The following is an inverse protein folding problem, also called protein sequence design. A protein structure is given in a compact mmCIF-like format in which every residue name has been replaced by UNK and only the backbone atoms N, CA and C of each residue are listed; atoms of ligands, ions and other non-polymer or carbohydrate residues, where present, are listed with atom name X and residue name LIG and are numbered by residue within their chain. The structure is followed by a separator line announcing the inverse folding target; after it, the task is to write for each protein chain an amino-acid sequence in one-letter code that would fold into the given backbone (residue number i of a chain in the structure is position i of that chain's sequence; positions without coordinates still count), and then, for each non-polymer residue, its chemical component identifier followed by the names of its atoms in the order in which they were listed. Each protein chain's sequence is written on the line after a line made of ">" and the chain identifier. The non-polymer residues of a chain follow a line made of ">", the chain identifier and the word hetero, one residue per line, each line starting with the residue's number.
data_IF_108165557537
#
_entry.id   IF_108165557537
#
_cell.length_a   1.000
_cell.length_b   1.000
_cell.length_c   1.000
_cell.angle_alpha   90.00
_cell.angle_beta   90.00
_cell.angle_gamma   90.00
#
_symmetry.space_group_name_H-M   'P 1'
#
loop_
_entity.id
_entity.type
_entity.pdbx_description
1 polymer ?
#
# COMPACT_ATOMS: atom_id res chain seq x y z
N UNK A 1 72.42 -30.79 -38.47
CA UNK A 1 73.40 -30.09 -37.56
C UNK A 1 72.63 -30.32 -36.60
N UNK A 2 73.31 -31.03 -34.87
CA UNK A 2 73.22 -31.45 -33.83
C UNK A 2 72.98 -30.12 -33.02
N UNK A 3 72.13 -30.05 -31.97
CA UNK A 3 72.23 -29.53 -30.54
C UNK A 3 71.05 -30.29 -29.29
N UNK A 4 71.84 -31.19 -28.71
CA UNK A 4 71.17 -31.55 -27.44
C UNK A 4 71.25 -30.79 -26.82
N UNK A 5 70.07 -30.18 -25.63
CA UNK A 5 70.54 -30.09 -24.30
C UNK A 5 69.68 -30.46 -23.29
N UNK A 6 69.88 -31.33 -22.46
CA UNK A 6 69.54 -31.78 -20.90
C UNK A 6 67.86 -31.30 -20.96
N UNK A 7 67.41 -32.29 -20.12
CA UNK A 7 66.64 -32.67 -18.79
C UNK A 7 67.04 -31.91 -17.87
N UNK A 8 66.18 -31.39 -16.91
CA UNK A 8 65.99 -31.23 -15.70
C UNK A 8 64.52 -31.52 -14.98
N UNK A 9 65.14 -31.91 -14.06
CA UNK A 9 64.18 -32.77 -13.02
C UNK A 9 64.09 -31.77 -12.20
N UNK A 10 62.60 -31.21 -12.16
CA UNK A 10 61.91 -30.52 -11.17
C UNK A 10 60.81 -30.97 -10.82
N UNK A 11 61.08 -31.54 -9.15
CA UNK A 11 59.91 -32.41 -8.15
C UNK A 11 58.92 -31.29 -7.50
N UNK A 12 57.82 -30.76 -8.68
CA UNK A 12 56.68 -29.39 -8.18
C UNK A 12 55.81 -30.53 -7.48
N UNK A 13 55.32 -30.43 -6.14
CA UNK A 13 54.12 -30.99 -5.23
C UNK A 13 53.09 -30.64 -5.86
N UNK A 14 52.20 -31.38 -6.37
CA UNK A 14 50.54 -31.47 -6.79
C UNK A 14 50.03 -30.85 -5.14
N UNK A 15 50.03 -30.09 -4.30
CA UNK A 15 48.97 -29.33 -3.80
C UNK A 15 47.70 -29.51 -4.50
N UNK A 16 46.65 -31.10 -3.80
CA UNK A 16 45.17 -31.11 -4.15
C UNK A 16 44.79 -29.64 -3.60
N UNK A 17 44.09 -28.61 -3.75
CA UNK A 17 43.15 -27.91 -3.13
C UNK A 17 41.62 -28.83 -3.74
N UNK A 18 41.10 -29.09 -2.89
CA UNK A 18 39.67 -29.68 -2.99
C UNK A 18 38.74 -28.26 -2.49
N UNK A 19 38.69 -27.45 -3.87
CA UNK A 19 37.40 -26.77 -3.84
C UNK A 19 36.13 -27.40 -3.18
N UNK A 20 35.60 -27.62 -2.45
CA UNK A 20 34.43 -27.94 -2.56
C UNK A 20 33.49 -27.07 -2.47
N UNK A 21 33.06 -26.61 -3.77
CA UNK A 21 32.03 -25.87 -4.12
C UNK A 21 30.67 -26.70 -3.44
N UNK A 22 30.21 -26.22 -2.63
CA UNK A 22 28.50 -26.25 -2.19
C UNK A 22 27.71 -25.83 -2.96
N UNK A 23 27.84 -26.51 -4.16
CA UNK A 23 26.31 -25.47 -4.96
C UNK A 23 24.83 -25.81 -4.12
N UNK A 24 24.89 -24.88 -3.20
CA UNK A 24 23.75 -24.90 -3.08
C UNK A 24 22.49 -24.71 -4.01
N UNK A 25 22.19 -25.39 -4.77
CA UNK A 25 20.88 -25.40 -5.48
C UNK A 25 19.99 -24.79 -4.80
N UNK A 26 19.53 -23.61 -4.92
CA UNK A 26 18.38 -23.15 -4.27
C UNK A 26 17.59 -23.42 -5.15
N UNK A 27 16.63 -24.54 -5.03
CA UNK A 27 14.78 -25.15 -5.06
C UNK A 27 14.82 -23.59 -4.65
N UNK A 28 14.13 -22.85 -5.27
CA UNK A 28 13.26 -21.18 -4.85
C UNK A 28 12.04 -21.38 -5.39
N UNK A 29 11.23 -22.70 -4.60
CA UNK A 29 9.68 -22.79 -4.55
C UNK A 29 9.41 -23.68 -3.30
N UNK A 30 10.13 -23.75 -2.41
CA UNK A 30 9.87 -25.06 -0.78
C UNK A 30 9.12 -24.23 0.28
N UNK A 31 8.07 -23.80 0.35
CA UNK A 31 6.99 -24.39 1.62
C UNK A 31 8.04 -23.14 3.06
N UNK A 32 7.57 -22.26 2.45
CA UNK A 32 7.65 -20.76 3.70
C UNK A 32 6.92 -21.03 4.81
N UNK A 33 5.66 -22.05 4.68
CA UNK A 33 4.15 -22.16 5.48
C UNK A 33 5.43 -23.17 6.45
N UNK A 34 6.17 -23.50 6.63
CA UNK A 34 6.42 -24.89 7.37
C UNK A 34 8.40 -24.52 8.18
N UNK A 35 8.17 -23.49 7.99
CA UNK A 35 9.98 -22.97 8.68
C UNK A 35 9.21 -22.43 10.17
N UNK A 36 9.56 -22.66 11.10
CA UNK A 36 9.70 -21.82 12.30
C UNK A 36 10.34 -20.50 12.72
N UNK A 37 9.49 -19.72 13.40
CA UNK A 37 11.08 -18.65 13.05
C UNK A 37 11.08 -18.33 14.71
N UNK A 38 12.64 -17.83 15.11
CA UNK A 38 13.12 -18.15 16.28
C UNK A 38 13.26 -16.43 16.62
N UNK A 39 12.92 -15.96 18.13
CA UNK A 39 12.87 -14.79 19.25
C UNK A 39 13.57 -15.50 20.15
N UNK A 40 14.75 -14.43 20.54
CA UNK A 40 16.11 -14.00 21.71
C UNK A 40 14.96 -13.40 22.13
N UNK A 41 15.63 -13.74 23.97
CA UNK A 41 15.32 -12.56 25.29
C UNK A 41 14.25 -12.04 24.82
N UNK A 42 13.30 -12.89 24.77
CA UNK A 42 11.88 -11.60 25.36
C UNK A 42 11.32 -11.96 26.50
N UNK A 43 10.86 -10.79 26.94
CA UNK A 43 10.49 -10.40 28.17
C UNK A 43 9.18 -10.40 28.76
N UNK A 44 8.78 -10.96 29.45
CA UNK A 44 7.65 -10.92 30.56
C UNK A 44 7.06 -10.50 31.38
N UNK A 45 5.93 -9.71 32.25
CA UNK A 45 5.90 -9.89 33.76
C UNK A 45 5.54 -11.07 34.44
N UNK A 46 4.92 -12.02 33.42
CA UNK A 46 4.78 -13.49 34.02
C UNK A 46 4.62 -14.21 32.48
N UNK A 47 4.36 -15.57 33.15
CA UNK A 47 4.33 -16.59 31.69
C UNK A 47 3.30 -16.18 30.64
N UNK A 48 2.42 -15.83 30.91
CA UNK A 48 0.91 -15.40 29.96
C UNK A 48 1.53 -14.11 28.95
N UNK A 49 2.22 -13.38 29.61
CA UNK A 49 2.80 -11.80 28.86
C UNK A 49 4.15 -12.26 28.30
N UNK A 50 4.95 -13.09 28.64
CA UNK A 50 5.70 -13.33 28.27
C UNK A 50 5.44 -14.28 26.74
N UNK A 51 4.26 -15.37 26.90
CA UNK A 51 3.92 -15.81 25.59
C UNK A 51 3.00 -14.74 24.59
N UNK A 52 2.66 -14.10 24.95
CA UNK A 52 1.69 -12.72 24.40
C UNK A 52 2.89 -11.94 23.43
N UNK A 53 3.88 -11.56 23.86
CA UNK A 53 5.15 -10.73 24.03
C UNK A 53 5.85 -11.72 22.50
N UNK A 54 6.07 -13.20 22.85
CA UNK A 54 6.90 -13.97 21.84
C UNK A 54 6.25 -14.41 20.66
N UNK A 55 4.51 -14.07 21.07
CA UNK A 55 4.31 -14.32 19.67
C UNK A 55 4.16 -13.26 19.02
N UNK A 56 3.90 -11.98 19.37
CA UNK A 56 4.54 -10.79 18.50
C UNK A 56 5.34 -10.44 18.21
N UNK A 57 6.77 -10.67 18.56
CA UNK A 57 7.59 -11.10 17.93
C UNK A 57 8.07 -11.67 17.08
N UNK A 58 7.32 -13.53 17.13
CA UNK A 58 7.39 -14.48 15.86
C UNK A 58 6.85 -13.98 15.15
N UNK A 59 5.73 -13.57 14.83
CA UNK A 59 4.84 -12.64 13.77
C UNK A 59 5.41 -11.46 12.97
N UNK A 60 5.70 -10.52 13.54
CA UNK A 60 6.52 -9.36 12.90
C UNK A 60 7.64 -9.98 12.08
N UNK A 61 8.61 -10.97 12.83
CA UNK A 61 9.77 -11.50 12.26
C UNK A 61 9.38 -12.38 11.21
N UNK A 62 8.76 -13.10 10.99
CA UNK A 62 8.15 -14.35 9.83
C UNK A 62 7.49 -13.33 9.08
N UNK A 63 6.51 -12.11 9.75
CA UNK A 63 5.93 -11.50 8.31
C UNK A 63 6.96 -10.68 7.54
N UNK A 64 8.22 -10.11 8.17
CA UNK A 64 9.70 -9.88 7.68
C UNK A 64 9.93 -10.59 6.52
N UNK A 65 10.15 -12.01 6.91
CA UNK A 65 10.79 -12.84 6.01
C UNK A 65 9.99 -13.49 4.89
N UNK A 66 8.33 -13.53 5.15
CA UNK A 66 7.26 -13.65 4.26
C UNK A 66 7.31 -12.46 2.92
N UNK A 67 7.87 -11.38 3.38
CA UNK A 67 7.53 -10.45 2.66
C UNK A 67 8.78 -10.44 1.51
N UNK A 68 9.87 -10.47 2.12
CA UNK A 68 11.44 -10.69 1.51
C UNK A 68 11.32 -11.97 0.36
N UNK A 69 10.96 -12.88 0.90
CA UNK A 69 10.85 -14.29 0.69
C UNK A 69 10.03 -14.08 -0.93
N UNK A 70 9.58 -12.95 -1.20
CA UNK A 70 8.50 -12.70 -2.63
C UNK A 70 7.13 -12.71 -3.17
N UNK A 71 6.64 -12.78 -2.29
CA UNK A 71 5.23 -11.84 -1.92
C UNK A 71 5.65 -10.21 -1.32
N UNK A 72 6.02 -9.25 -2.01
CA UNK A 72 5.84 -8.08 -2.10
C UNK A 72 4.41 -7.49 -1.88
N UNK A 73 3.28 -7.61 -1.70
CA UNK A 73 1.92 -7.96 -1.41
C UNK A 73 1.93 -7.98 -0.33
N UNK A 74 2.60 -8.47 0.68
CA UNK A 74 1.91 -7.85 2.09
C UNK A 74 2.69 -6.67 2.33
N UNK A 75 1.52 -5.45 2.56
CA UNK A 75 2.69 -4.48 2.83
C UNK A 75 2.58 -4.19 4.11
N UNK A 76 3.62 -2.92 4.70
CA UNK A 76 3.66 -2.27 5.87
C UNK A 76 3.01 -2.40 6.67
N UNK A 77 1.60 -1.88 6.61
CA UNK A 77 0.25 -1.69 6.71
C UNK A 77 -0.27 -3.03 7.26
N UNK A 78 -0.33 -4.35 6.83
CA UNK A 78 -1.01 -5.47 7.13
C UNK A 78 0.08 -6.12 8.29
N UNK A 79 1.62 -5.64 8.54
CA UNK A 79 2.09 -5.71 9.61
C UNK A 79 1.80 -4.89 10.63
N UNK A 80 1.66 -3.78 10.61
CA UNK A 80 0.78 -3.17 12.29
C UNK A 80 -0.27 -3.18 12.35
N UNK A 81 -1.33 -3.70 10.95
CA UNK A 81 -2.33 -4.27 11.70
C UNK A 81 -2.40 -5.39 12.08
N UNK A 82 -1.99 -6.39 11.57
CA UNK A 82 -1.47 -7.90 12.14
C UNK A 82 -1.02 -8.20 13.70
N UNK A 83 -0.14 -7.07 13.65
CA UNK A 83 0.91 -7.01 15.14
C UNK A 83 0.02 -6.58 16.21
N UNK A 84 -1.26 -5.28 15.84
CA UNK A 84 -1.66 -4.44 17.07
C UNK A 84 -3.41 -5.43 16.74
N UNK A 85 -3.77 -6.73 15.91
CA UNK A 85 -4.95 -7.30 15.93
C UNK A 85 -3.95 -8.86 17.27
N UNK A 86 -5.14 -9.39 17.78
CA UNK A 86 -5.12 -10.61 18.65
C UNK A 86 -3.97 -11.52 17.55
N UNK A 87 -2.73 -11.50 18.46
CA UNK A 87 -1.67 -12.61 17.87
C UNK A 87 -1.22 -13.55 17.34
N UNK A 88 -2.95 -14.13 18.56
CA UNK A 88 -2.54 -15.84 19.26
C UNK A 88 -3.44 -16.65 18.20
N UNK A 89 -3.66 -15.99 17.25
CA UNK A 89 -4.48 -16.75 15.48
C UNK A 89 -3.29 -17.20 14.64
N UNK A 90 -2.42 -16.22 14.72
CA UNK A 90 -1.40 -16.17 13.41
C UNK A 90 -0.24 -16.83 13.88
N UNK A 91 -0.34 -17.64 15.17
CA UNK A 91 1.07 -18.05 15.32
C UNK A 91 0.72 -19.56 15.82
N UNK A 92 1.03 -20.66 14.95
CA UNK A 92 0.59 -21.87 15.40
C UNK A 92 1.86 -22.45 15.92
N UNK A 93 2.20 -23.64 16.38
CA UNK A 93 2.83 -24.19 16.90
C UNK A 93 4.08 -23.52 18.11
N UNK A 94 3.68 -23.11 18.67
CA UNK A 94 4.34 -22.31 19.98
C UNK A 94 5.11 -23.04 21.19
N UNK A 95 5.92 -22.70 20.71
CA UNK A 95 7.44 -23.25 21.52
C UNK A 95 8.15 -22.24 22.72
N UNK A 96 8.12 -22.36 23.48
CA UNK A 96 9.42 -21.32 24.63
C UNK A 96 10.41 -22.78 24.46
N UNK A 97 11.62 -21.90 24.25
CA UNK A 97 13.15 -22.72 24.17
C UNK A 97 13.60 -22.69 25.70
N UNK A 98 14.25 -23.93 26.50
CA UNK A 98 14.78 -23.60 27.45
C UNK A 98 13.99 -22.65 28.67
N UNK A 99 14.60 -22.85 30.14
CA UNK A 99 14.12 -21.97 31.21
C UNK A 99 13.68 -20.55 31.29
N UNK A 100 12.74 -20.05 32.04
CA UNK A 100 13.09 -18.87 32.26
C UNK A 100 14.50 -18.45 33.47
N UNK A 101 14.83 -16.99 32.36
CA UNK A 101 15.74 -16.20 33.27
C UNK A 101 15.27 -15.26 34.16
N UNK A 102 15.60 -14.89 35.17
CA UNK A 102 15.17 -13.69 36.13
C UNK A 102 16.01 -12.63 35.48
N UNK A 103 15.02 -11.63 34.89
CA UNK A 103 15.87 -10.05 35.11
C UNK A 103 14.90 -8.69 35.18
N UNK A 104 15.63 -8.99 36.86
CA UNK A 104 14.36 -7.87 37.43
C UNK A 104 13.63 -8.75 37.98
N UNK A 105 12.06 -7.99 37.66
CA UNK A 105 11.06 -8.54 38.26
C UNK A 105 10.30 -8.59 36.47
N UNK A 106 11.34 -9.10 35.74
CA UNK A 106 10.56 -9.97 34.28
C UNK A 106 11.05 -10.96 34.10
N UNK A 107 10.22 -12.11 33.36
CA UNK A 107 10.78 -13.41 33.06
C UNK A 107 11.37 -13.40 31.68
N UNK A 108 12.38 -13.85 31.20
CA UNK A 108 13.14 -14.31 29.83
C UNK A 108 13.48 -15.24 29.69
N UNK A 109 13.24 -15.39 28.43
CA UNK A 109 13.28 -16.69 27.73
C UNK A 109 13.57 -16.84 26.04
N UNK A 110 14.26 -17.52 25.47
CA UNK A 110 13.52 -17.76 24.02
C UNK A 110 12.58 -18.89 23.50
N UNK A 111 12.01 -18.26 22.12
CA UNK A 111 10.73 -19.11 21.59
C UNK A 111 11.15 -18.90 20.26
N UNK A 112 10.12 -20.05 20.08
CA UNK A 112 9.92 -20.31 18.39
C UNK A 112 8.12 -20.70 18.76
N UNK A 113 7.86 -20.50 16.79
CA UNK A 113 6.64 -20.68 16.21
C UNK A 113 6.68 -20.55 14.91
N UNK A 114 5.49 -21.26 14.26
CA UNK A 114 5.54 -20.65 12.78
C UNK A 114 4.45 -19.76 12.45
N UNK A 115 4.46 -19.00 11.95
CA UNK A 115 3.57 -18.06 10.94
C UNK A 115 2.54 -18.50 9.78
N UNK A 116 1.82 -19.00 10.10
CA UNK A 116 0.61 -19.26 9.04
C UNK A 116 0.25 -18.27 7.84
N UNK A 117 0.81 -18.22 6.90
CA UNK A 117 0.57 -17.39 5.76
C UNK A 117 -0.95 -17.28 5.67
N UNK A 118 -1.74 -18.56 5.00
CA UNK A 118 -2.84 -18.55 5.01
C UNK A 118 -3.94 -17.89 5.72
N UNK A 119 -3.29 -17.95 6.78
CA UNK A 119 -4.76 -17.59 7.94
C UNK A 119 -4.25 -15.88 7.62
N UNK A 120 -3.24 -15.51 7.77
CA UNK A 120 -3.02 -14.12 7.41
C UNK A 120 -3.84 -13.48 6.08
N UNK A 121 -3.54 -14.15 4.64
CA UNK A 121 -4.04 -13.99 3.91
C UNK A 121 -5.95 -13.98 3.83
N UNK A 122 -6.78 -14.94 4.71
CA UNK A 122 -7.51 -15.23 4.76
C UNK A 122 -8.33 -13.97 5.69
N UNK A 123 -7.58 -13.45 6.51
CA UNK A 123 -7.85 -12.50 7.68
C UNK A 123 -7.81 -11.11 7.00
N UNK A 124 -6.82 -10.83 6.11
CA UNK A 124 -6.55 -9.38 4.90
C UNK A 124 -8.09 -9.36 4.08
N UNK A 125 -8.30 -10.93 3.14
CA UNK A 125 -9.24 -10.91 2.17
C UNK A 125 -10.89 -10.48 3.14
N UNK A 126 -10.90 -11.01 4.04
CA UNK A 126 -12.06 -11.12 5.30
C UNK A 126 -12.05 -9.32 5.58
N UNK A 127 -11.01 -8.54 5.79
CA UNK A 127 -11.32 -7.21 6.03
C UNK A 127 -11.20 -6.45 4.59
N UNK A 128 -10.77 -6.91 3.38
CA UNK A 128 -11.05 -6.62 2.49
C UNK A 128 -12.24 -6.31 1.74
N UNK A 129 -13.15 -7.53 2.40
CA UNK A 129 -14.69 -7.44 2.18
C UNK A 129 -15.32 -6.68 3.18
N UNK A 130 -14.78 -6.24 4.25
CA UNK A 130 -15.28 -5.40 5.15
C UNK A 130 -15.23 -4.15 4.64
N UNK A 131 -13.85 -3.63 4.50
CA UNK A 131 -13.73 -2.41 4.04
C UNK A 131 -13.94 -1.91 2.41
N UNK A 132 -13.96 -2.87 1.55
CA UNK A 132 -14.08 -2.84 0.34
C UNK A 132 -13.20 -2.61 -0.81
N UNK A 133 -13.59 -3.09 -1.63
CA UNK A 133 -11.97 -2.59 -2.59
C UNK A 133 -11.73 -0.79 -2.51
N UNK A 134 -10.90 -0.53 -2.51
CA UNK A 134 -10.56 1.27 -2.70
C UNK A 134 -11.10 1.76 -4.21
N UNK A 135 -12.19 2.88 -4.04
CA UNK A 135 -12.95 3.42 -5.01
C UNK A 135 -11.44 4.31 -5.83
N UNK A 136 -11.08 3.54 -7.02
CA UNK A 136 -9.83 4.16 -7.61
C UNK A 136 -10.54 5.28 -8.94
N UNK A 137 -10.27 6.46 -9.45
CA UNK A 137 -10.30 7.10 -10.37
C UNK A 137 -9.24 7.08 -11.28
N UNK A 138 -9.29 7.04 -12.35
CA UNK A 138 -8.27 7.47 -13.76
C UNK A 138 -8.57 7.64 -14.60
N UNK A 139 -7.70 9.10 -14.57
CA UNK A 139 -7.55 10.42 -16.36
C UNK A 139 -6.04 10.00 -16.52
N UNK A 140 -5.86 9.50 -18.02
CA UNK A 140 -4.61 9.88 -18.86
C UNK A 140 -5.23 10.01 -19.79
N UNK A 141 -4.33 11.30 -20.03
CA UNK A 141 -3.80 11.76 -21.16
C UNK A 141 -2.95 10.86 -22.40
N UNK A 142 -3.26 10.51 -23.17
CA UNK A 142 -2.56 9.69 -24.10
C UNK A 142 -2.59 10.13 -25.25
N UNK A 143 -1.26 10.13 -25.88
CA UNK A 143 -0.58 10.68 -27.36
C UNK A 143 -0.03 9.41 -27.87
N UNK A 144 -0.55 8.89 -28.87
CA UNK A 144 0.43 7.82 -29.77
C UNK A 144 1.01 8.40 -31.30
N UNK A 145 1.51 8.29 -31.23
CA UNK A 145 2.49 8.94 -32.57
C UNK A 145 1.89 10.47 -32.75
N UNK A 146 1.52 11.26 -32.08
CA UNK A 146 1.77 11.98 -32.10
C UNK A 146 0.13 12.47 -32.17
N UNK A 147 -1.00 11.87 -32.48
CA UNK A 147 -2.48 11.52 -32.15
C UNK A 147 -2.51 11.68 -31.18
N UNK A 148 -3.89 12.19 -30.57
CA UNK A 148 -4.31 12.07 -29.30
C UNK A 148 -5.42 10.65 -29.23
N UNK A 149 -5.19 10.35 -28.34
CA UNK A 149 -5.56 8.50 -28.28
C UNK A 149 -6.34 8.37 -26.77
N UNK A 150 -6.99 7.07 -26.47
CA UNK A 150 -7.98 6.95 -25.26
C UNK A 150 -7.77 5.77 -24.86
N UNK A 151 -7.32 5.28 -24.06
CA UNK A 151 -7.73 4.11 -23.32
C UNK A 151 -6.51 2.46 -23.33
N UNK A 152 -5.95 2.93 -24.37
CA UNK A 152 -4.80 1.86 -23.98
C UNK A 152 -4.12 1.71 -22.68
N UNK A 153 -3.61 2.59 -22.28
CA UNK A 153 -2.56 2.97 -21.11
C UNK A 153 -3.47 2.48 -19.84
N UNK A 154 -5.44 2.89 -19.59
CA UNK A 154 -5.91 2.74 -18.87
C UNK A 154 -6.05 1.49 -19.18
N UNK A 155 -6.50 0.64 -20.15
CA UNK A 155 -6.83 -0.60 -19.78
C UNK A 155 -5.47 -1.78 -19.39
N UNK A 156 -4.37 -1.58 -19.60
CA UNK A 156 -3.39 -1.96 -19.33
C UNK A 156 -3.00 -1.85 -17.76
N UNK A 157 -3.63 -0.48 -17.18
CA UNK A 157 -3.71 -0.27 -15.74
C UNK A 157 -4.45 -1.30 -14.92
N UNK A 158 -5.67 -1.30 -15.06
CA UNK A 158 -7.08 -1.93 -14.70
C UNK A 158 -6.89 -3.50 -14.92
N UNK A 159 -6.42 -3.88 -16.25
CA UNK A 159 -5.79 -5.37 -16.20
C UNK A 159 -4.45 -5.35 -15.15
N UNK A 160 -3.72 -4.59 -14.83
CA UNK A 160 -2.72 -5.20 -13.36
C UNK A 160 -3.05 -4.62 -12.25
N UNK A 161 -3.94 -3.67 -12.17
CA UNK A 161 -4.14 -2.92 -10.72
C UNK A 161 -5.40 -3.91 -9.92
N UNK A 162 -5.89 -4.90 -10.06
CA UNK A 162 -7.07 -5.87 -9.37
C UNK A 162 -7.03 -5.23 -8.17
N UNK A 163 -6.40 -5.28 -7.36
CA UNK A 163 -6.89 -4.68 -5.49
C UNK A 163 -7.83 -3.47 -5.67
N UNK A 164 -7.74 -2.47 -6.48
CA UNK A 164 -9.03 -1.69 -6.70
C UNK A 164 -9.96 -2.14 -7.62
N UNK A 165 -11.36 -1.24 -7.13
CA UNK A 165 -12.38 -1.06 -7.75
C UNK A 165 -12.66 0.76 -8.64
N UNK A 166 -12.42 -0.08 -9.74
CA UNK A 166 -12.22 1.45 -10.75
C UNK A 166 -13.58 1.55 -11.48
N UNK A 167 -13.77 3.33 -10.70
CA UNK A 167 -14.67 4.04 -11.46
C UNK A 167 -14.85 4.40 -12.66
N UNK A 168 -15.90 4.55 -13.40
CA UNK A 168 -16.54 5.00 -14.82
C UNK A 168 -16.21 6.41 -14.89
N UNK A 169 -15.73 7.00 -15.72
CA UNK A 169 -15.48 8.48 -16.12
C UNK A 169 -16.77 8.80 -16.66
N UNK A 170 -17.57 8.77 -16.95
CA UNK A 170 -19.16 9.05 -17.57
C UNK A 170 -19.74 10.51 -16.97
N UNK A 171 -19.40 10.53 -15.61
CA UNK A 171 -19.39 11.73 -14.94
C UNK A 171 -18.44 13.05 -15.06
N UNK A 172 -16.97 12.46 -15.31
CA UNK A 172 -16.17 13.61 -15.48
C UNK A 172 -16.19 14.50 -16.68
N UNK A 173 -16.79 13.53 -18.02
CA UNK A 173 -16.92 13.90 -19.15
C UNK A 173 -17.54 15.59 -19.13
N UNK A 174 -18.72 15.55 -18.16
CA UNK A 174 -19.70 16.96 -17.68
C UNK A 174 -18.45 17.96 -17.16
N UNK A 175 -17.72 17.70 -16.26
CA UNK A 175 -16.56 18.87 -15.81
C UNK A 175 -16.09 19.07 -16.82
N UNK A 176 -15.13 18.14 -17.66
CA UNK A 176 -13.93 18.36 -18.57
C UNK A 176 -14.92 18.86 -19.96
N UNK A 177 -15.56 18.60 -20.43
CA UNK A 177 -16.34 19.46 -21.47
C UNK A 177 -17.07 21.17 -21.00
N UNK A 178 -17.21 21.47 -19.61
CA UNK A 178 -17.60 22.90 -19.56
C UNK A 178 -16.48 23.50 -19.96
N UNK A 179 -15.28 23.13 -20.07
CA UNK A 179 -13.77 23.73 -20.27
C UNK A 179 -13.28 24.33 -21.56
N UNK A 180 -13.90 23.29 -22.84
CA UNK A 180 -12.96 22.98 -23.81
C UNK A 180 -13.74 23.05 -24.88
N UNK A 181 -13.61 23.62 -25.94
CA UNK A 181 -13.51 23.33 -27.00
C UNK A 181 -11.72 22.98 -27.60
N UNK A 182 -10.78 22.50 -26.72
CA UNK A 182 -9.56 22.31 -27.08
C UNK A 182 -9.30 21.42 -25.97
N UNK A 183 -8.92 20.10 -26.20
CA UNK A 183 -7.92 19.31 -25.57
C UNK A 183 -6.97 20.14 -25.35
N UNK A 184 -7.34 20.25 -23.65
CA UNK A 184 -6.28 20.78 -22.53
C UNK A 184 -5.59 19.41 -22.02
N UNK A 185 -4.30 19.21 -21.95
CA UNK A 185 -3.41 18.25 -21.43
C UNK A 185 -4.48 18.75 -19.67
N UNK A 186 -4.72 17.13 -19.08
CA UNK A 186 -4.61 17.53 -17.67
C UNK A 186 -3.75 17.12 -16.51
N UNK A 187 -2.84 16.31 -17.48
CA UNK A 187 -1.75 15.95 -16.49
C UNK A 187 -0.36 17.42 -16.00
N UNK A 188 -0.13 18.05 -15.30
CA UNK A 188 0.50 19.11 -15.22
C UNK A 188 -0.22 20.33 -15.31
N UNK A 189 -1.44 20.48 -15.07
CA UNK A 189 -2.34 21.45 -15.05
C UNK A 189 -3.02 21.59 -13.68
N UNK A 190 -2.23 22.21 -12.87
CA UNK A 190 -2.58 22.52 -11.29
C UNK A 190 -4.59 22.90 -11.10
N UNK A 191 -4.71 24.09 -12.12
CA UNK A 191 -6.19 24.07 -12.14
C UNK A 191 -6.64 22.98 -12.12
N UNK A 192 -6.68 22.01 -13.68
CA UNK A 192 -7.48 21.53 -13.88
C UNK A 192 -7.40 20.36 -13.07
N UNK A 193 -6.22 19.65 -11.95
CA UNK A 193 -6.11 18.59 -11.56
C UNK A 193 -6.91 18.80 -10.31
N UNK A 194 -7.16 20.19 -9.42
CA UNK A 194 -8.02 21.02 -8.50
C UNK A 194 -9.30 20.24 -8.43
N UNK A 195 -9.84 20.68 -9.89
CA UNK A 195 -11.36 20.80 -10.14
C UNK A 195 -11.63 19.63 -10.64
N UNK A 196 -10.27 18.34 -11.02
CA UNK A 196 -10.86 16.60 -11.05
C UNK A 196 -10.96 16.33 -10.00
N UNK A 197 -10.41 16.66 -8.72
CA UNK A 197 -10.18 16.10 -7.66
C UNK A 197 -11.53 16.17 -6.66
N UNK A 198 -12.03 17.46 -6.98
CA UNK A 198 -13.44 17.88 -6.50
C UNK A 198 -14.06 17.39 -6.88
N UNK A 199 -14.39 16.78 -8.61
CA UNK A 199 -15.18 16.08 -9.08
C UNK A 199 -15.16 14.62 -8.49
N UNK A 200 -14.13 14.12 -8.37
CA UNK A 200 -13.84 12.91 -8.21
C UNK A 200 -14.56 12.67 -6.40
N UNK A 201 -13.66 13.33 -5.67
CA UNK A 201 -14.50 13.72 -4.46
C UNK A 201 -16.15 13.50 -4.79
N UNK A 202 -16.59 14.11 -5.27
CA UNK A 202 -18.29 13.83 -5.27
C UNK A 202 -18.56 12.66 -6.07
N UNK A 203 -17.76 11.81 -7.08
CA UNK A 203 -18.18 10.56 -7.57
C UNK A 203 -17.79 9.65 -6.19
N UNK A 204 -17.29 9.51 -5.08
CA UNK A 204 -16.97 9.17 -4.19
C UNK A 204 -15.89 8.27 -4.65
N UNK A 205 -15.21 8.96 -5.44
CA UNK A 205 -13.44 8.33 -5.67
C UNK A 205 -12.62 8.19 -4.33
N UNK A 206 -12.07 7.34 -4.12
CA UNK A 206 -11.12 7.63 -2.48
C UNK A 206 -9.50 7.84 -2.90
N UNK A 207 -9.39 7.33 -4.01
CA UNK A 207 -7.92 7.18 -4.84
C UNK A 207 -7.86 8.06 -6.41
N UNK A 208 -7.75 8.78 -6.62
CA UNK A 208 -7.05 9.43 -8.36
C UNK A 208 -5.71 9.25 -8.23
N UNK A 209 -6.15 8.72 -9.93
CA UNK A 209 -4.85 9.21 -10.82
C UNK A 209 -4.95 10.02 -12.15
N UNK A 210 -4.12 10.85 -12.25
CA UNK A 210 -3.65 11.74 -13.11
C UNK A 210 -2.57 11.49 -13.72
N UNK A 211 -2.58 11.23 -15.34
CA UNK A 211 -1.33 10.82 -15.76
C UNK A 211 -0.82 10.78 -17.40
N UNK A 212 -0.04 10.89 -17.51
CA UNK A 212 0.23 11.01 -19.34
C UNK A 212 0.81 9.80 -19.79
N UNK A 213 0.44 9.79 -21.01
CA UNK A 213 1.15 8.62 -21.36
C UNK A 213 1.31 9.20 -22.93
N UNK A 214 2.79 9.00 -23.52
CA UNK A 214 3.40 9.09 -24.48
C UNK A 214 3.97 8.01 -25.56
N UNK A 215 3.80 7.63 -26.58
CA UNK A 215 3.99 6.79 -27.53
C UNK A 215 4.86 7.26 -28.39
N UNK A 216 6.30 7.20 -28.69
CA UNK A 216 6.84 7.33 -30.17
C UNK A 216 7.28 6.17 -30.80
N UNK A 217 7.46 5.91 -32.42
CA UNK A 217 8.10 5.37 -32.48
C UNK A 217 9.97 5.87 -33.11
N UNK A 218 10.69 4.88 -32.49
CA UNK A 218 12.09 5.40 -32.10
C UNK A 218 12.95 4.75 -33.55
N UNK A 219 12.39 3.74 -34.23
CA UNK A 219 13.12 3.75 -35.24
C UNK A 219 13.32 2.45 -35.62
N UNK A 220 13.33 2.20 -36.75
CA UNK A 220 12.96 0.70 -37.81
C UNK A 220 14.69 -0.07 -37.60
N UNK A 221 14.73 -1.38 -37.59
CA UNK A 221 15.95 -1.88 -37.66
C UNK A 221 16.10 -2.28 -39.01
N UNK A 222 17.30 -2.22 -39.18
CA UNK A 222 17.87 -2.13 -40.00
C UNK A 222 18.04 -3.66 -41.28
N UNK A 223 17.29 -3.31 -42.36
CA UNK A 223 17.24 -5.11 -42.83
C UNK A 223 16.14 -5.89 -42.18
N UNK A 224 14.82 -5.12 -41.62
CA UNK A 224 14.08 -5.63 -41.28
C UNK A 224 12.69 -5.23 -41.09
N UNK A 225 11.75 -5.77 -41.39
CA UNK A 225 10.12 -4.82 -40.99
C UNK A 225 10.42 -4.42 -39.28
N UNK A 226 10.95 -4.80 -38.45
CA UNK A 226 10.65 -4.69 -36.97
C UNK A 226 11.04 -3.11 -36.98
N UNK A 227 10.54 -2.64 -36.59
CA UNK A 227 9.67 -1.28 -35.88
C UNK A 227 9.92 -0.86 -34.21
N UNK A 228 10.71 -0.04 -33.73
CA UNK A 228 10.88 -0.07 -32.34
C UNK A 228 9.75 1.09 -31.85
N UNK A 229 9.18 1.21 -30.99
CA UNK A 229 8.25 1.37 -29.66
C UNK A 229 8.12 1.76 -28.96
N UNK A 230 8.64 3.15 -28.49
CA UNK A 230 8.86 3.50 -26.80
C UNK A 230 7.34 3.99 -26.25
N UNK A 231 6.98 3.66 -25.00
CA UNK A 231 6.03 4.28 -24.15
C UNK A 231 6.41 4.91 -23.22
N UNK A 232 6.08 6.27 -22.87
CA UNK A 232 6.65 6.41 -21.59
C UNK A 232 5.42 7.44 -21.22
N UNK A 233 5.31 6.85 -19.21
CA UNK A 233 4.37 6.69 -18.45
C UNK A 233 4.63 7.68 -17.80
N UNK A 234 3.66 8.61 -17.15
CA UNK A 234 4.16 9.74 -16.06
C UNK A 234 2.70 9.74 -15.40
N UNK A 235 2.61 9.64 -13.90
CA UNK A 235 2.14 10.00 -13.16
C UNK A 235 1.88 10.46 -11.58
N UNK A 236 0.80 11.12 -11.51
CA UNK A 236 0.63 11.17 -9.70
C UNK A 236 -0.74 10.96 -9.35
N UNK A 237 -0.75 10.26 -8.18
CA UNK A 237 -1.77 9.52 -7.06
C UNK A 237 -2.14 9.93 -5.89
N UNK A 238 -3.53 10.83 -6.02
CA UNK A 238 -4.05 11.50 -4.95
C UNK A 238 -4.55 11.12 -4.03
N UNK A 239 -4.54 10.95 -2.69
CA UNK A 239 -5.89 10.66 -2.15
C UNK A 239 -6.69 11.39 -2.11
N UNK A 240 -7.93 11.34 -2.74
CA UNK A 240 -8.78 12.48 -2.66
C UNK A 240 -9.30 13.20 -1.82
N UNK A 241 -9.51 12.79 -0.81
CA UNK A 241 -9.97 13.32 0.84
C UNK A 241 -9.09 14.46 1.56
N UNK A 242 -7.77 13.93 1.76
CA UNK A 242 -6.72 14.26 1.95
C UNK A 242 -6.23 15.56 0.80
N UNK A 243 -6.07 15.13 0.03
CA UNK A 243 -5.77 16.22 -1.47
C UNK A 243 -4.64 16.16 -2.03
N UNK A 244 -4.00 14.89 -0.93
CA UNK A 244 -2.24 14.90 -1.06
C UNK A 244 -1.98 13.83 -2.16
N UNK A 245 -0.88 14.39 -2.36
CA UNK A 245 -0.03 13.40 -3.88
C UNK A 245 0.46 12.26 -2.73
N UNK A 246 0.12 11.09 -3.02
CA UNK A 246 0.79 9.73 -2.34
C UNK A 246 1.81 8.88 -3.45
N UNK A 247 1.00 9.17 -4.25
CA UNK A 247 2.34 8.57 -5.14
C UNK A 247 2.52 9.33 -6.63
N UNK A 248 3.94 9.61 -6.80
CA UNK A 248 4.12 9.94 -8.07
C UNK A 248 5.05 9.11 -8.91
N UNK A 249 5.30 8.71 -9.92
CA UNK A 249 6.32 8.25 -10.73
C UNK A 249 6.24 8.51 -12.25
N UNK A 250 7.16 8.06 -12.90
CA UNK A 250 7.38 8.20 -14.40
C UNK A 250 8.80 6.92 -14.76
N UNK A 251 8.31 6.31 -15.66
CA UNK A 251 8.88 5.02 -16.43
C UNK A 251 9.04 4.70 -17.65
N UNK A 252 9.64 4.04 -18.32
CA UNK A 252 9.48 3.49 -19.90
C UNK A 252 9.24 2.57 -19.98
N UNK A 253 8.74 1.67 -21.49
CA UNK A 253 9.16 0.51 -21.91
C UNK A 253 9.26 0.22 -23.41
N UNK A 254 9.41 -0.65 -23.63
CA UNK A 254 10.06 -0.62 -25.10
C UNK A 254 9.40 -1.71 -26.04
N UNK A 255 9.12 -1.72 -26.98
CA UNK A 255 8.77 -3.09 -28.04
C UNK A 255 9.58 -2.81 -29.09
N UNK A 256 9.79 -4.18 -29.86
CA UNK A 256 10.13 -4.24 -30.96
C UNK A 256 9.32 -5.09 -31.73
N UNK A 257 8.61 -4.79 -32.89
CA UNK A 257 7.24 -5.08 -33.37
C UNK A 257 7.29 -5.43 -34.61
N UNK A 258 6.51 -5.99 -35.55
CA UNK A 258 6.14 -5.46 -37.27
C UNK A 258 5.11 -5.07 -37.22
N UNK A 259 4.03 -5.37 -36.47
CA UNK A 259 2.59 -4.61 -36.08
C UNK A 259 2.67 -3.46 -35.53
N UNK A 260 2.21 -2.18 -35.83
CA UNK A 260 2.73 -0.95 -35.55
C UNK A 260 1.57 -1.11 -33.92
N UNK A 261 0.34 -1.86 -33.44
CA UNK A 261 -0.68 -1.57 -32.96
C UNK A 261 -0.39 -2.55 -31.74
N UNK A 262 0.35 -3.39 -32.24
CA UNK A 262 0.63 -4.25 -30.90
C UNK A 262 2.02 -4.17 -30.77
N UNK A 263 3.04 -3.20 -31.09
CA UNK A 263 4.20 -2.90 -30.92
C UNK A 263 3.53 -1.79 -29.52
N UNK A 264 2.71 -0.65 -29.84
CA UNK A 264 2.57 -0.02 -28.89
C UNK A 264 2.05 -0.57 -28.08
N UNK A 265 0.53 -1.33 -28.01
CA UNK A 265 0.27 -1.85 -26.61
C UNK A 265 1.62 -2.97 -25.64
N UNK A 266 2.20 -3.21 -26.65
CA UNK A 266 3.08 -3.81 -25.74
C UNK A 266 4.34 -3.13 -25.10
N UNK A 267 4.45 -1.85 -25.65
CA UNK A 267 5.49 -0.87 -25.03
C UNK A 267 4.70 -0.31 -24.17
N UNK A 268 3.49 -0.03 -23.77
CA UNK A 268 2.76 0.58 -22.37
C UNK A 268 2.50 -0.63 -21.65
N UNK A 269 2.39 -2.25 -22.04
CA UNK A 269 2.59 -3.14 -21.05
C UNK A 269 3.70 -3.06 -20.11
N UNK A 270 4.55 -2.71 -20.97
CA UNK A 270 6.09 -2.94 -20.61
C UNK A 270 6.08 -2.19 -18.98
N UNK A 271 5.53 -0.79 -20.01
CA UNK A 271 5.73 0.34 -18.92
C UNK A 271 4.89 0.20 -17.99
N UNK A 272 3.99 -0.38 -17.54
CA UNK A 272 2.74 -0.51 -16.30
C UNK A 272 3.58 -1.49 -15.67
N UNK A 273 4.12 -2.64 -16.48
CA UNK A 273 4.73 -4.13 -15.15
C UNK A 273 5.69 -3.22 -14.59
N UNK A 274 6.63 -2.56 -15.10
CA UNK A 274 7.84 -1.67 -14.07
C UNK A 274 6.89 -0.92 -13.33
N UNK A 275 6.27 0.22 -13.32
CA UNK A 275 6.02 1.14 -12.42
C UNK A 275 4.53 0.44 -11.38
N UNK A 276 4.32 -0.66 -11.92
CA UNK A 276 2.89 -1.38 -10.68
C UNK A 276 3.50 -1.12 -9.36
N UNK A 277 4.65 -2.28 -9.12
CA UNK A 277 5.33 -2.72 -7.84
C UNK A 277 5.63 -1.01 -7.37
N UNK A 278 6.30 -0.45 -7.97
CA UNK A 278 6.59 0.97 -6.99
C UNK A 278 5.69 1.94 -6.73
N UNK A 279 4.58 1.95 -7.46
CA UNK A 279 3.33 2.80 -7.18
C UNK A 279 2.78 1.77 -5.96
N UNK A 280 2.33 0.59 -6.39
CA UNK A 280 1.59 -0.46 -4.96
C UNK A 280 2.42 -0.14 -3.97
N UNK A 281 4.37 -0.01 -3.91
CA UNK A 281 4.63 0.31 -2.63
C UNK A 281 4.02 1.72 -2.02
N UNK A 282 3.92 2.84 -3.02
CA UNK A 282 3.51 4.14 -2.54
C UNK A 282 2.44 4.59 -2.52
N UNK A 283 1.55 3.57 -2.77
CA UNK A 283 0.04 3.88 -2.09
C UNK A 283 -0.27 3.14 -0.50
N UNK A 284 -0.02 1.53 -0.30
CA UNK A 284 0.24 0.80 0.46
C UNK A 284 0.99 1.20 1.53
N UNK A 285 2.19 2.19 1.55
CA UNK A 285 2.57 3.18 2.42
C UNK A 285 2.09 4.11 2.84
N UNK A 286 1.35 5.08 2.12
CA UNK A 286 1.18 6.73 1.98
C UNK A 286 -0.65 6.06 2.26
N UNK A 287 -1.20 5.59 1.34
CA UNK A 287 -2.92 5.53 1.51
C UNK A 287 -3.21 4.37 2.42
N UNK A 288 -3.77 4.74 3.54
CA UNK A 288 -4.35 3.56 4.86
C UNK A 288 -5.87 4.03 4.39
N UNK A 289 -6.65 2.74 3.82
CA UNK A 289 -7.93 3.07 3.47
C UNK A 289 -9.11 2.75 5.01
N UNK A 290 -9.89 3.29 4.91
CA UNK A 290 -10.89 3.39 6.33
C UNK A 290 -9.33 3.95 7.63
N UNK A 291 -8.56 4.17 7.18
CA UNK A 291 -7.69 4.61 8.46
C UNK A 291 -7.66 6.18 8.63
N UNK A 292 -7.53 6.86 7.94
CA UNK A 292 -7.82 8.67 8.04
C UNK A 292 -9.05 8.70 7.55
N UNK A 293 -9.70 9.34 8.79
CA UNK A 293 -10.76 10.12 8.28
C UNK A 293 -11.29 11.48 9.16
N UNK A 294 -11.67 11.94 8.43
CA UNK A 294 -11.76 13.53 9.01
C UNK A 294 -13.16 13.82 9.87
N UNK A 295 -13.12 14.00 10.67
CA UNK A 295 -14.17 14.26 11.93
C UNK A 295 -14.42 15.59 12.16
N UNK A 296 -15.81 16.14 11.67
CA UNK A 296 -15.75 17.55 11.79
C UNK A 296 -16.79 17.43 12.79
N UNK A 297 -16.96 18.44 13.89
CA UNK A 297 -18.24 18.65 14.55
C UNK A 297 -18.57 20.47 14.85
N UNK A 298 -19.70 20.53 14.68
CA UNK A 298 -20.47 21.47 14.43
C UNK A 298 -21.01 22.08 15.25
N UNK A 299 -21.27 23.14 16.02
CA UNK A 299 -22.26 23.53 17.35
C UNK A 299 -22.06 22.97 18.47
N UNK A 300 -20.35 22.68 18.68
CA UNK A 300 -20.08 22.68 20.16
C UNK A 300 -18.60 23.89 20.15
N UNK A 301 -18.53 24.32 21.35
CA UNK A 301 -17.86 25.39 21.86
C UNK A 301 -16.34 24.37 21.86
N UNK A 302 -15.10 24.97 21.86
CA UNK A 302 -14.14 24.61 22.21
C UNK A 302 -13.66 23.98 23.81
N UNK A 303 -14.52 24.85 24.73
CA UNK A 303 -14.66 24.49 26.13
C UNK A 303 -15.25 23.12 26.57
N UNK A 304 -16.32 23.13 25.65
CA UNK A 304 -17.36 21.98 25.60
C UNK A 304 -16.54 20.70 25.11
N UNK A 305 -15.69 21.04 24.21
CA UNK A 305 -14.65 20.01 23.66
C UNK A 305 -13.90 19.08 24.45
N UNK A 306 -13.30 20.22 25.11
CA UNK A 306 -11.84 19.91 25.83
C UNK A 306 -12.57 19.35 27.33
N UNK A 307 -13.38 20.15 27.86
CA UNK A 307 -14.36 19.76 28.96
C UNK A 307 -15.05 18.69 29.51
N UNK A 308 -15.59 17.89 28.05
CA UNK A 308 -15.70 16.59 27.46
C UNK A 308 -15.23 15.60 26.90
N UNK A 309 -13.73 15.99 27.24
CA UNK A 309 -12.70 15.47 26.29
C UNK A 309 -13.17 14.23 25.48
N UNK A 310 -13.56 15.28 24.51
CA UNK A 310 -14.35 14.35 23.23
C UNK A 310 -13.31 13.58 22.39
N UNK A 311 -11.94 14.21 22.61
CA UNK A 311 -10.80 13.37 21.65
C UNK A 311 -10.30 12.01 22.88
N UNK A 312 -10.80 11.88 23.90
CA UNK A 312 -10.27 10.27 24.48
C UNK A 312 -11.62 9.54 24.27
N UNK A 313 -12.99 10.17 24.32
CA UNK A 313 -13.82 9.14 24.27
C UNK A 313 -13.83 8.88 22.52
N UNK A 314 -13.46 9.69 21.73
CA UNK A 314 -13.21 8.78 20.19
C UNK A 314 -11.72 7.77 20.38
N UNK A 315 -11.05 8.41 20.47
CA UNK A 315 -9.68 7.49 20.96
C UNK A 315 -9.87 5.87 21.57
N UNK A 316 -11.03 6.33 22.62
CA UNK A 316 -11.35 5.41 23.69
C UNK A 316 -12.24 4.04 22.35
N UNK A 317 -12.94 4.21 21.81
CA UNK A 317 -13.51 3.38 20.65
C UNK A 317 -12.45 2.43 20.31
N UNK A 318 -12.83 1.11 20.64
CA UNK A 318 -11.92 -0.26 19.86
C UNK A 318 -11.71 -0.09 18.49
N UNK A 319 -10.36 0.35 17.75
CA UNK A 319 -9.78 0.03 16.71
C UNK A 319 -9.77 1.87 16.40
N UNK A 320 -9.68 2.38 16.77
CA UNK A 320 -9.59 3.78 16.79
C UNK A 320 -7.45 3.91 17.17
N UNK A 321 -6.74 4.36 16.05
CA UNK A 321 -5.52 4.20 16.57
C UNK A 321 -4.94 5.40 17.40
N UNK A 322 -5.32 6.61 16.69
CA UNK A 322 -4.93 8.04 17.02
C UNK A 322 -5.90 8.89 16.68
N UNK A 323 -6.13 9.97 17.51
CA UNK A 323 -6.67 10.86 17.15
C UNK A 323 -5.86 12.08 17.14
N UNK A 324 -5.91 13.05 16.36
CA UNK A 324 -5.29 14.15 16.33
C UNK A 324 -6.44 15.03 16.09
N UNK A 325 -5.95 16.18 16.75
CA UNK A 325 -6.57 18.01 16.60
C UNK A 325 -6.22 18.57 15.06
N UNK A 326 -6.97 18.73 14.11
CA UNK A 326 -6.46 19.72 13.36
C UNK A 326 -6.67 21.00 13.34
N UNK A 327 -8.17 21.27 13.84
CA UNK A 327 -8.75 22.48 14.17
C UNK A 327 -9.71 22.58 15.31
N UNK A 328 -9.08 23.45 16.50
CA UNK A 328 -10.30 23.38 17.77
C UNK A 328 -11.14 24.03 17.92
N UNK A 329 -11.73 24.75 16.34
CA UNK A 329 -12.97 25.30 16.18
C UNK A 329 -13.20 26.30 16.65
N UNK A 330 -13.73 27.28 16.31
CA UNK A 330 -14.67 28.67 16.92
C UNK A 330 -16.29 28.73 16.93
N UNK A 331 -16.81 29.47 17.43
CA UNK A 331 -18.15 29.76 17.66
C UNK A 331 -18.91 29.68 15.95
N UNK A 332 -18.09 29.50 15.19
CA UNK A 332 -18.66 29.36 13.51
C UNK A 332 -18.03 28.53 12.76
N UNK A 333 -16.81 27.83 13.26
CA UNK A 333 -16.53 27.22 12.46
C UNK A 333 -16.23 25.70 13.52
N UNK A 334 -16.23 24.09 12.69
CA UNK A 334 -16.50 22.98 13.09
C UNK A 334 -14.95 22.45 13.98
N UNK A 335 -14.99 22.25 15.14
CA UNK A 335 -13.82 21.17 15.75
C UNK A 335 -13.68 20.30 14.52
N UNK A 336 -12.27 20.40 14.03
CA UNK A 336 -12.08 19.43 13.11
C UNK A 336 -10.82 18.29 13.91
N UNK A 337 -10.98 17.22 14.14
CA UNK A 337 -10.56 15.82 13.98
C UNK A 337 -9.69 14.82 12.81
N UNK A 338 -8.77 14.85 13.02
CA UNK A 338 -7.63 13.49 12.01
C UNK A 338 -7.71 12.10 12.57
N UNK A 339 -8.33 11.21 12.48
CA UNK A 339 -8.57 10.22 12.95
C UNK A 339 -7.90 8.76 12.50
N UNK A 340 -7.33 8.41 12.95
CA UNK A 340 -6.71 6.76 12.09
C UNK A 340 -7.51 5.69 12.81
N UNK A 341 -8.46 5.22 12.08
CA UNK A 341 -8.89 4.03 13.04
C UNK A 341 -9.25 2.52 11.74
N UNK A 342 -9.18 1.47 12.39
CA UNK A 342 -9.52 0.37 11.75
C UNK A 342 -10.69 0.19 11.02
N UNK A 343 -11.54 1.20 10.90
CA UNK A 343 -12.46 1.59 10.19
C UNK A 343 -12.68 2.58 9.07
N UNK A 344 -13.82 2.71 8.19
CA UNK A 344 -14.19 3.44 7.43
C UNK A 344 -15.07 4.27 8.08
N UNK A 345 -15.05 5.51 7.52
CA UNK A 345 -16.31 6.54 8.42
C UNK A 345 -17.93 6.41 8.69
N UNK A 346 -18.45 5.33 8.33
CA UNK A 346 -19.29 4.44 8.13
C UNK A 346 -19.44 4.13 9.44
N UNK A 347 -18.28 2.80 9.34
CA UNK A 347 -18.69 2.12 10.88
C UNK A 347 -18.26 2.91 11.90
N UNK A 348 -17.32 3.86 11.60
CA UNK A 348 -16.76 4.95 13.21
C UNK A 348 -17.99 5.61 13.48
N UNK A 349 -18.80 6.41 12.48
CA UNK A 349 -20.14 6.76 12.88
C UNK A 349 -21.20 6.24 13.41
N UNK A 350 -21.47 4.97 13.19
CA UNK A 350 -21.89 3.92 13.45
C UNK A 350 -21.37 3.59 15.42
N UNK A 351 -20.44 3.55 15.22
CA UNK A 351 -19.60 3.13 16.96
C UNK A 351 -19.60 4.15 17.68
N UNK A 352 -19.60 5.60 17.20
CA UNK A 352 -19.96 7.11 17.54
C UNK A 352 -21.23 6.89 18.07
N UNK A 353 -22.56 6.43 17.62
CA UNK A 353 -23.76 6.40 17.39
C UNK A 353 -24.09 5.32 18.91
N UNK A 354 -23.29 4.29 18.84
CA UNK A 354 -23.68 3.00 19.53
C UNK A 354 -23.25 3.65 21.22
N UNK A 355 -22.37 4.95 20.99
CA UNK A 355 -21.81 5.48 22.69
C UNK A 355 -22.26 6.88 22.60
N UNK A 356 -23.41 7.20 22.04
CA UNK A 356 -23.52 8.86 22.38
C UNK A 356 -23.85 9.67 23.16
N UNK A 357 -24.33 8.28 24.42
CA UNK A 357 -24.44 8.98 25.95
C UNK A 357 -22.97 9.91 26.37
N UNK A 358 -21.96 8.69 25.86
CA UNK A 358 -20.78 8.98 26.57
C UNK A 358 -19.99 10.83 26.32
N UNK A 359 -20.60 11.07 25.05
CA UNK A 359 -20.06 12.44 24.52
C UNK A 359 -21.07 13.71 24.86
N UNK A 360 -22.13 13.13 26.07
CA UNK A 360 -22.59 14.07 27.16
C UNK A 360 -23.27 15.51 26.12
N UNK A 361 -23.51 15.36 24.90
CA UNK A 361 -24.76 15.72 23.70
C UNK A 361 -24.56 14.55 23.01
N UNK A 362 -26.07 14.91 22.02
CA UNK A 362 -26.69 14.26 21.18
C UNK A 362 -26.37 15.11 19.65
N UNK A 363 -26.03 14.26 18.40
CA UNK A 363 -25.18 14.73 17.60
C UNK A 363 -26.26 13.91 16.59
N UNK A 364 -26.35 14.60 14.95
CA UNK A 364 -26.75 14.25 14.03
C UNK A 364 -25.48 14.00 12.99
N UNK A 365 -26.03 13.39 12.10
CA UNK A 365 -25.07 13.49 10.77
C UNK A 365 -25.21 14.43 10.01
N UNK A 366 -24.51 15.09 9.42
CA UNK A 366 -24.75 16.52 8.06
C UNK A 366 -24.06 15.76 7.20
N UNK A 367 -22.78 14.81 6.87
CA UNK A 367 -22.29 13.96 5.75
C UNK A 367 -21.77 12.93 6.50
N UNK A 368 -21.63 11.68 5.85
CA UNK A 368 -21.06 10.63 6.85
C UNK A 368 -20.38 9.60 5.20
N UNK A 369 -19.00 9.78 5.20
CA UNK A 369 -18.54 9.21 3.32
C UNK A 369 -17.38 8.06 4.43
N UNK A 370 -16.37 7.56 3.51
CA UNK A 370 -15.91 6.34 3.77
C UNK A 370 -14.39 6.94 4.72
N UNK A 371 -14.17 8.31 4.45
CA UNK A 371 -13.06 9.18 4.89
C UNK A 371 -13.43 10.32 5.85
N UNK A 372 -15.15 10.53 5.98
CA UNK A 372 -15.46 11.74 5.86
C UNK A 372 -16.43 11.66 6.95
N UNK A 373 -16.83 12.80 8.51
CA UNK A 373 -17.67 12.20 9.19
C UNK A 373 -17.73 13.73 9.50
N UNK A 374 -19.11 14.58 8.93
CA UNK A 374 -19.54 15.90 9.47
C UNK A 374 -20.97 15.76 10.89
N UNK A 375 -20.39 15.84 11.54
CA UNK A 375 -22.10 16.05 12.57
C UNK A 375 -22.12 17.03 13.10
N UNK A 376 -23.13 17.05 13.70
CA UNK A 376 -24.01 18.80 14.22
C UNK A 376 -24.27 18.41 15.28
N UNK A 377 -23.80 19.39 16.70
CA UNK A 377 -25.07 19.48 17.47
C UNK A 377 -26.04 19.65 17.25
N UNK A 378 -27.22 18.64 18.51
CA UNK A 378 -28.72 18.94 18.31
C UNK A 378 -28.92 19.79 19.28
#
# INVERSE_FOLDING_TARGET
>A
MCYRVKQDLILSVLIFFSVNVCTSIQDGTGDSENRFVYVENVQGKNEEDFELNAKRKILEKGLGELIEGGSQSIDGQIKETITNSSTEGYVTEFYRIGSFRKKGNLLEADAKGKVSRKLIEDSLQERYKELGKPKFLMIIDETILGKSNTSISENAIVKKFVEFDFLEKNQLAKVLTKQTGKSIAIYGNQTLETEILSAASEMGAQILLVGQTQVTNVGEIENSDLKSYQAVLRFKIYDVNTKRIIAADNTSGAALHINQDTGIQEAIRKAVEKIYPKIREQISTKWKPGNLILLKIEGISYDDYIDKDIKGLIRGIKGVNRVSEVNGGSFNQPVVLEIEALYNGNNLYQKMRERKTDFGFDFLQKEVKSSLIYIIKK
#
